data_IF_225190164438
#
_entry.id   IF_225190164438
#
_cell.length_a   1.000
_cell.length_b   1.000
_cell.length_c   1.000
_cell.angle_alpha   90.00
_cell.angle_beta   90.00
_cell.angle_gamma   90.00
#
_symmetry.space_group_name_H-M   'P 1'
#
loop_
_entity.id
_entity.type
_entity.pdbx_description
1 polymer ?
#
# COMPACT_ATOMS: atom_id res chain seq x y z
N UNK A 1 52.12 24.67 -10.30
CA UNK A 1 51.68 24.12 -9.99
C UNK A 1 52.05 24.06 -8.42
N UNK A 2 51.59 23.76 -7.52
CA UNK A 2 51.61 23.50 -5.65
C UNK A 2 51.08 22.37 -5.32
N UNK A 3 51.62 21.46 -4.66
CA UNK A 3 50.62 20.33 -4.26
C UNK A 3 50.59 21.00 -2.94
N UNK A 4 49.81 20.83 -2.03
CA UNK A 4 49.34 21.13 -0.61
C UNK A 4 48.87 19.41 -0.15
N UNK A 5 49.87 19.04 0.46
CA UNK A 5 49.53 17.62 1.13
C UNK A 5 48.76 18.64 2.83
N UNK A 6 47.53 17.89 2.77
CA UNK A 6 46.79 17.63 4.18
C UNK A 6 47.48 16.87 4.85
N UNK A 7 48.11 16.91 6.10
CA UNK A 7 48.43 16.12 7.10
C UNK A 7 47.50 16.04 8.40
N UNK A 8 47.17 14.84 8.13
CA UNK A 8 45.76 14.50 9.40
C UNK A 8 46.57 14.36 10.66
N UNK A 9 46.48 15.57 11.33
CA UNK A 9 47.08 15.52 12.67
C UNK A 9 46.41 14.94 13.66
N UNK A 10 46.39 13.65 14.19
CA UNK A 10 45.38 13.61 15.14
C UNK A 10 46.62 13.18 16.10
N UNK A 11 46.68 14.52 16.62
CA UNK A 11 47.12 14.31 17.61
C UNK A 11 46.04 15.40 19.09
N UNK A 12 45.67 14.23 20.53
CA UNK A 12 45.64 14.38 21.60
C UNK A 12 45.24 15.82 21.89
N UNK A 13 44.52 17.23 21.92
CA UNK A 13 44.45 18.15 22.73
C UNK A 13 43.04 18.27 22.95
N UNK A 14 42.36 18.68 23.93
CA UNK A 14 40.96 19.02 24.40
C UNK A 14 40.54 20.47 23.36
N UNK A 15 39.37 19.87 22.71
CA UNK A 15 38.96 20.95 21.91
C UNK A 15 38.84 22.45 22.94
N UNK A 16 39.81 23.32 22.48
CA UNK A 16 39.34 24.40 22.60
C UNK A 16 38.37 25.08 22.12
N UNK A 17 37.35 25.57 22.60
CA UNK A 17 35.87 25.58 22.09
C UNK A 17 35.97 26.59 21.30
N UNK A 18 36.48 26.71 19.73
CA UNK A 18 36.66 27.94 18.83
C UNK A 18 35.69 28.82 19.18
N UNK A 19 35.76 30.25 19.69
CA UNK A 19 34.80 30.82 19.36
C UNK A 19 34.38 31.29 18.51
N UNK A 20 33.08 31.49 18.14
CA UNK A 20 31.93 32.14 17.01
C UNK A 20 33.03 33.79 16.54
N UNK A 21 33.18 34.16 15.49
CA UNK A 21 33.59 35.42 15.21
C UNK A 21 32.54 36.41 15.76
N UNK A 22 33.38 37.68 16.01
CA UNK A 22 32.09 38.26 16.71
C UNK A 22 31.00 38.92 15.57
N UNK A 23 31.14 39.00 14.44
CA UNK A 23 30.35 39.35 14.01
C UNK A 23 29.02 38.12 13.73
N UNK A 24 29.32 36.99 13.69
CA UNK A 24 27.87 36.03 14.05
C UNK A 24 27.16 35.85 15.57
N UNK A 25 27.72 36.48 16.17
CA UNK A 25 26.81 36.99 17.45
C UNK A 25 26.20 38.03 17.12
N UNK A 26 26.29 38.77 16.29
CA UNK A 26 25.23 39.78 15.64
C UNK A 26 24.27 39.62 14.66
N UNK A 27 24.24 38.14 14.40
CA UNK A 27 23.46 37.59 13.65
C UNK A 27 21.91 37.28 14.47
N UNK A 28 21.05 37.59 14.61
CA UNK A 28 19.73 37.17 14.86
C UNK A 28 19.36 36.74 13.94
N UNK A 29 18.17 35.42 14.15
CA UNK A 29 17.62 34.73 13.79
C UNK A 29 17.10 35.52 12.84
N UNK A 30 16.70 35.63 11.81
CA UNK A 30 15.59 36.74 10.89
C UNK A 30 14.16 35.43 11.07
N UNK A 31 13.32 36.68 12.04
CA UNK A 31 11.98 35.84 12.69
C UNK A 31 11.05 36.08 11.58
N UNK A 32 11.41 36.59 10.38
CA UNK A 32 10.71 36.93 9.67
C UNK A 32 10.58 35.28 8.22
N UNK A 33 11.73 34.99 8.02
CA UNK A 33 12.09 33.75 7.31
C UNK A 33 12.29 32.26 8.26
N UNK A 34 12.52 32.22 9.54
CA UNK A 34 12.79 31.14 10.73
C UNK A 34 11.50 31.50 11.68
N UNK A 35 10.13 31.66 11.75
CA UNK A 35 9.51 31.89 12.79
C UNK A 35 9.71 30.63 13.66
N UNK A 36 9.99 30.65 15.06
CA UNK A 36 10.08 29.03 15.89
C UNK A 36 8.73 28.88 16.24
N UNK A 37 8.14 27.73 15.44
CA UNK A 37 6.99 27.56 15.77
C UNK A 37 6.60 26.35 16.76
N UNK A 38 5.66 27.55 17.63
CA UNK A 38 5.21 27.13 19.10
C UNK A 38 3.46 26.11 18.84
N UNK A 39 3.93 24.47 19.21
CA UNK A 39 2.95 23.87 18.96
C UNK A 39 1.61 24.09 19.97
N UNK A 40 0.79 24.40 19.07
CA UNK A 40 -0.79 24.80 19.58
C UNK A 40 -1.47 23.49 19.86
N UNK A 41 -1.70 22.89 20.95
CA UNK A 41 -2.15 21.47 21.35
C UNK A 41 -3.97 21.11 21.27
N UNK A 42 -4.35 23.05 21.40
CA UNK A 42 -5.42 22.84 20.90
C UNK A 42 -6.02 22.14 19.46
N UNK A 43 -4.81 22.38 18.30
CA UNK A 43 -5.34 22.00 16.82
C UNK A 43 -5.22 20.13 16.98
N UNK A 44 -4.89 19.85 17.54
CA UNK A 44 -4.62 18.46 17.94
C UNK A 44 -5.54 17.86 19.11
N UNK A 45 -6.66 18.16 19.40
CA UNK A 45 -7.65 17.72 20.16
C UNK A 45 -6.89 17.15 21.48
N UNK A 46 -6.07 18.41 22.09
CA UNK A 46 -4.67 18.39 23.13
C UNK A 46 -3.93 17.12 23.18
N UNK A 47 -3.34 16.40 21.76
CA UNK A 47 -2.77 15.34 21.95
C UNK A 47 -0.90 15.83 21.88
N UNK A 48 -0.17 15.30 22.55
CA UNK A 48 0.94 15.90 22.18
C UNK A 48 1.91 15.25 21.57
N UNK A 49 2.51 16.24 20.47
CA UNK A 49 2.98 15.75 19.07
C UNK A 49 4.24 14.57 19.44
N UNK A 50 4.60 14.17 19.09
CA UNK A 50 5.96 13.37 19.20
C UNK A 50 7.22 13.89 18.76
N UNK A 51 7.29 14.73 17.67
CA UNK A 51 8.30 15.79 17.11
C UNK A 51 7.36 17.00 16.66
N UNK A 52 8.12 17.99 16.77
CA UNK A 52 8.09 19.60 17.01
C UNK A 52 8.25 19.35 15.49
N UNK A 53 7.30 20.47 14.60
CA UNK A 53 7.27 21.14 13.27
C UNK A 53 8.68 21.58 13.07
N UNK A 54 9.20 21.04 11.37
CA UNK A 54 10.43 21.96 11.20
C UNK A 54 9.67 22.10 9.74
N UNK A 55 10.29 23.52 9.55
CA UNK A 55 9.99 24.00 8.12
C UNK A 55 10.60 23.02 6.55
N UNK A 56 9.26 22.09 5.44
CA UNK A 56 9.87 21.55 5.19
C UNK A 56 9.69 20.18 5.42
N UNK A 57 9.44 19.62 6.77
CA UNK A 57 9.42 18.48 7.10
C UNK A 57 7.65 18.50 7.57
N UNK A 58 7.39 16.76 7.21
CA UNK A 58 6.17 16.55 7.30
C UNK A 58 5.53 14.99 7.74
N UNK A 59 5.03 15.68 8.31
CA UNK A 59 4.51 14.08 9.72
C UNK A 59 3.56 13.10 8.60
N UNK A 60 4.38 12.31 8.53
CA UNK A 60 4.02 11.05 7.85
C UNK A 60 3.82 9.82 8.45
N UNK A 61 2.63 9.16 7.96
CA UNK A 61 2.57 8.20 8.55
C UNK A 61 1.96 6.93 7.63
N UNK A 62 1.90 5.83 7.27
CA UNK A 62 0.82 4.96 6.42
C UNK A 62 -0.02 3.99 7.43
N UNK A 63 -1.14 4.13 6.72
CA UNK A 63 -2.26 3.27 7.04
C UNK A 63 -3.34 2.66 6.32
N UNK A 64 -3.90 1.70 7.47
CA UNK A 64 -5.49 1.18 6.37
C UNK A 64 -6.16 2.00 7.36
N UNK A 65 -7.42 2.80 6.24
CA UNK A 65 -8.25 3.54 6.72
C UNK A 65 -9.37 2.57 6.53
N UNK A 66 -9.78 2.25 8.33
CA UNK A 66 -10.72 1.32 8.39
C UNK A 66 -12.32 1.76 8.55
N UNK A 67 -12.65 3.26 8.47
CA UNK A 67 -13.84 4.28 8.67
C UNK A 67 -14.70 3.25 8.34
N UNK A 68 -15.38 3.02 7.43
CA UNK A 68 -16.03 2.49 6.62
C UNK A 68 -16.46 0.87 6.74
N UNK A 69 -15.59 0.52 7.39
CA UNK A 69 -16.06 -0.94 7.99
C UNK A 69 -16.14 -1.30 9.75
N UNK A 70 -15.91 -0.15 10.14
CA UNK A 70 -15.30 -0.07 11.25
C UNK A 70 -16.34 1.08 12.39
N UNK A 71 -16.98 1.70 11.65
CA UNK A 71 -17.81 2.97 12.14
C UNK A 71 -18.68 2.77 13.37
N UNK A 72 -19.58 1.33 12.63
CA UNK A 72 -20.69 0.92 13.67
C UNK A 72 -20.04 0.66 14.55
N UNK A 73 -18.97 0.26 14.98
CA UNK A 73 -18.19 -0.25 16.21
C UNK A 73 -18.09 0.95 16.85
N UNK A 74 -17.79 2.17 16.88
CA UNK A 74 -17.48 3.57 17.29
C UNK A 74 -19.19 4.15 17.94
N UNK A 75 -20.15 3.95 17.10
CA UNK A 75 -21.49 3.98 17.15
C UNK A 75 -21.73 3.45 18.34
N UNK A 76 -21.71 2.04 18.79
CA UNK A 76 -22.54 1.15 19.24
C UNK A 76 -21.37 1.32 20.88
N UNK A 77 -20.00 1.93 21.04
CA UNK A 77 -19.31 1.83 22.11
C UNK A 77 -19.41 3.41 22.97
N UNK A 78 -20.42 4.20 21.98
CA UNK A 78 -20.45 5.49 22.08
C UNK A 78 -22.46 5.52 22.74
N UNK A 79 -22.95 4.72 22.28
CA UNK A 79 -24.14 4.52 23.05
C UNK A 79 -24.13 3.70 24.14
N UNK A 80 -23.37 3.00 24.59
CA UNK A 80 -23.49 1.91 25.41
C UNK A 80 -23.87 2.64 26.74
N UNK A 81 -24.36 2.35 27.45
CA UNK A 81 -25.29 3.05 28.70
C UNK A 81 -24.17 2.43 30.06
N UNK A 82 -23.49 1.15 29.96
CA UNK A 82 -22.78 0.50 30.66
C UNK A 82 -21.80 1.64 30.88
N UNK A 83 -20.82 1.60 29.71
CA UNK A 83 -19.43 2.98 29.11
C UNK A 83 -20.00 4.00 29.99
N UNK A 84 -21.16 4.87 29.60
CA UNK A 84 -21.34 5.95 29.61
C UNK A 84 -21.38 6.57 31.33
N UNK A 85 -21.69 5.21 32.17
CA UNK A 85 -21.99 5.38 33.51
C UNK A 85 -20.42 5.42 34.17
N UNK A 86 -19.55 4.73 33.87
CA UNK A 86 -18.23 5.12 33.41
C UNK A 86 -17.54 6.05 33.65
N UNK A 87 -17.03 6.62 34.92
CA UNK A 87 -16.09 8.44 34.62
C UNK A 87 -15.08 8.72 33.69
N UNK A 88 -14.68 7.17 33.84
CA UNK A 88 -13.23 7.01 32.94
C UNK A 88 -13.49 7.40 31.48
N UNK A 89 -14.80 6.97 31.04
CA UNK A 89 -14.93 7.29 29.62
C UNK A 89 -15.49 8.25 29.13
N UNK A 90 -16.09 9.21 30.13
CA UNK A 90 -15.97 10.52 29.74
C UNK A 90 -14.67 11.41 29.29
N UNK A 91 -13.67 11.24 29.72
CA UNK A 91 -12.25 11.32 29.30
C UNK A 91 -11.81 10.87 27.83
N UNK A 92 -12.58 9.80 27.77
CA UNK A 92 -11.79 9.60 25.82
C UNK A 92 -12.88 10.11 24.94
N UNK A 93 -12.21 10.52 23.32
CA UNK A 93 -12.67 11.17 22.43
C UNK A 93 -13.03 10.30 21.47
N UNK A 94 -13.60 10.34 20.51
CA UNK A 94 -14.13 9.63 19.16
C UNK A 94 -13.41 9.72 18.53
N UNK A 95 -12.40 8.80 17.77
CA UNK A 95 -11.86 8.86 16.67
C UNK A 95 -12.03 9.84 15.43
N UNK A 96 -11.92 10.48 14.75
CA UNK A 96 -12.37 11.09 13.42
C UNK A 96 -12.25 9.87 12.13
N UNK A 97 -11.06 9.28 12.43
CA UNK A 97 -10.93 8.81 10.89
C UNK A 97 -10.07 7.18 12.17
N UNK A 98 -11.33 6.17 11.57
CA UNK A 98 -10.81 4.90 12.34
C UNK A 98 -9.88 4.28 11.49
N UNK A 99 -8.62 3.82 11.52
CA UNK A 99 -7.87 3.34 10.93
C UNK A 99 -7.27 2.30 11.48
N UNK A 100 -5.71 1.31 10.81
CA UNK A 100 -4.89 0.73 11.44
C UNK A 100 -3.83 1.12 10.65
N UNK A 101 -2.87 1.56 11.86
CA UNK A 101 -1.22 1.98 11.37
C UNK A 101 -0.38 1.04 10.91
N UNK A 102 0.03 0.89 9.94
CA UNK A 102 1.46 0.09 9.17
C UNK A 102 2.75 0.76 9.72
N UNK A 103 2.66 1.96 10.33
CA UNK A 103 3.69 2.31 10.53
C UNK A 103 3.78 3.21 11.93
N UNK A 104 4.82 3.74 12.45
CA UNK A 104 4.90 5.09 13.42
C UNK A 104 4.38 6.53 12.92
N UNK A 105 4.35 7.58 13.01
CA UNK A 105 4.87 8.58 12.41
C UNK A 105 5.98 9.56 12.67
N UNK A 106 6.64 9.77 11.65
CA UNK A 106 7.83 10.12 11.32
C UNK A 106 8.37 11.57 10.47
N UNK A 107 8.69 12.45 10.24
CA UNK A 107 9.41 13.20 9.86
C UNK A 107 9.54 13.16 8.44
N UNK A 108 9.25 13.42 6.97
CA UNK A 108 9.90 13.25 5.79
C UNK A 108 10.05 14.71 5.12
N UNK A 109 11.19 14.66 4.28
CA UNK A 109 11.26 15.89 4.07
C UNK A 109 10.59 16.22 2.83
N UNK A 110 10.29 17.20 2.06
CA UNK A 110 9.33 17.54 0.94
C UNK A 110 9.32 16.92 -0.31
N UNK A 111 10.74 17.50 -0.58
CA UNK A 111 11.72 16.35 -1.95
C UNK A 111 11.75 15.46 -1.65
N UNK A 112 11.32 14.39 -0.71
CA UNK A 112 11.38 13.09 -0.18
C UNK A 112 9.66 12.10 -0.92
N UNK A 113 8.69 13.03 -0.66
CA UNK A 113 7.39 12.49 -0.50
C UNK A 113 7.12 11.75 -1.57
N UNK A 114 7.53 12.31 -3.18
CA UNK A 114 6.82 11.50 -4.30
C UNK A 114 7.78 10.24 -4.25
N UNK A 115 9.42 10.37 -4.06
CA UNK A 115 10.05 8.79 -3.86
C UNK A 115 9.76 8.12 -2.88
N UNK A 116 8.88 8.83 -1.84
CA UNK A 116 8.98 7.74 -0.86
C UNK A 116 7.43 7.08 -1.44
N UNK A 117 6.76 7.43 -1.85
CA UNK A 117 4.77 7.31 -2.20
C UNK A 117 5.94 6.25 -3.62
N UNK A 118 6.37 6.44 -4.74
CA UNK A 118 6.78 5.73 -5.46
C UNK A 118 7.23 4.40 -5.28
N UNK A 119 8.29 4.17 -4.24
CA UNK A 119 8.25 3.21 -3.51
C UNK A 119 7.77 2.34 -2.68
N UNK A 120 6.36 2.88 -1.76
CA UNK A 120 5.65 2.21 -1.19
C UNK A 120 4.88 1.34 -2.59
N UNK A 121 4.23 2.26 -3.57
CA UNK A 121 3.57 1.85 -4.60
C UNK A 121 4.22 0.54 -5.25
N UNK A 122 5.89 0.83 -5.13
CA UNK A 122 6.40 -0.80 -5.52
C UNK A 122 6.52 -1.92 -5.11
N UNK A 123 6.89 -1.47 -3.91
CA UNK A 123 7.14 -2.77 -2.57
C UNK A 123 5.27 -3.52 -2.53
N UNK A 124 4.28 -2.43 -2.60
CA UNK A 124 3.17 -2.47 -2.42
C UNK A 124 2.33 -3.60 -3.47
N UNK A 125 2.73 -3.29 -4.78
CA UNK A 125 2.13 -3.40 -5.97
C UNK A 125 2.84 -5.68 -5.83
N UNK A 126 3.63 -5.36 -4.94
CA UNK A 126 4.05 -6.90 -4.71
C UNK A 126 3.62 -7.78 -3.50
N UNK A 127 3.01 -7.34 -3.10
CA UNK A 127 2.05 -8.02 -1.62
C UNK A 127 1.27 -8.86 -2.07
N UNK A 128 1.99 -9.83 -2.08
CA UNK A 128 1.24 -11.25 -2.30
C UNK A 128 -0.07 -11.48 -2.35
N UNK A 129 -1.02 -12.02 -3.32
CA UNK A 129 -2.71 -11.97 -3.39
C UNK A 129 -2.41 -13.77 -3.88
N UNK A 130 -3.65 -14.14 -3.49
CA UNK A 130 -4.10 -15.41 -3.67
C UNK A 130 -5.49 -15.48 -4.32
N UNK A 131 -5.98 -16.29 -5.27
CA UNK A 131 -7.26 -16.37 -6.13
C UNK A 131 -7.70 -18.00 -5.45
N UNK A 132 -8.99 -17.70 -5.74
CA UNK A 132 -9.91 -18.88 -5.99
C UNK A 132 -10.80 -19.13 -7.25
N UNK A 133 -10.57 -20.08 -7.69
CA UNK A 133 -11.22 -19.55 -8.96
C UNK A 133 -11.30 -21.63 -9.81
N UNK A 134 -11.96 -21.52 -11.16
CA UNK A 134 -11.51 -22.46 -11.65
C UNK A 134 -11.06 -22.92 -12.64
N UNK A 135 -9.93 -23.88 -13.52
CA UNK A 135 -9.41 -23.75 -14.23
C UNK A 135 -9.40 -24.40 -15.64
N UNK A 136 -9.79 -24.16 -16.36
CA UNK A 136 -10.29 -24.73 -17.96
C UNK A 136 -9.78 -26.07 -18.25
N UNK A 137 -10.37 -26.85 -19.01
CA UNK A 137 -10.04 -28.36 -19.10
C UNK A 137 -8.53 -28.27 -20.00
N UNK A 138 -7.99 -29.12 -20.33
CA UNK A 138 -7.02 -29.73 -21.49
C UNK A 138 -7.10 -29.16 -22.59
N UNK A 139 -8.37 -29.07 -23.44
CA UNK A 139 -9.27 -29.43 -24.37
C UNK A 139 -9.62 -27.99 -24.53
N UNK A 140 -9.86 -27.07 -23.68
CA UNK A 140 -10.44 -25.55 -24.16
C UNK A 140 -9.28 -25.15 -24.27
N UNK A 141 -8.22 -25.38 -22.98
CA UNK A 141 -6.52 -24.47 -22.80
C UNK A 141 -6.23 -24.65 -24.32
N UNK A 142 -6.01 -25.18 -24.98
CA UNK A 142 -5.79 -25.65 -26.60
C UNK A 142 -5.65 -24.79 -27.23
N UNK A 143 -7.46 -24.76 -27.20
CA UNK A 143 -7.89 -23.84 -28.04
C UNK A 143 -7.40 -22.53 -27.90
N UNK A 144 -7.44 -22.18 -26.27
CA UNK A 144 -7.33 -20.67 -26.05
C UNK A 144 -5.90 -20.09 -26.52
N UNK A 145 -5.01 -21.48 -26.06
CA UNK A 145 -3.15 -20.85 -27.16
C UNK A 145 -3.37 -20.72 -28.50
N UNK A 146 -4.13 -21.41 -28.82
CA UNK A 146 -4.42 -20.11 -30.81
C UNK A 146 -4.70 -18.59 -30.92
N UNK A 147 -6.00 -18.29 -29.85
CA UNK A 147 -6.25 -17.35 -29.39
C UNK A 147 -5.25 -16.60 -28.86
N UNK A 148 -4.46 -16.71 -27.83
CA UNK A 148 -3.34 -15.62 -27.18
C UNK A 148 -2.87 -15.87 -28.43
N UNK A 149 -1.74 -16.94 -29.13
CA UNK A 149 -0.89 -16.46 -30.26
C UNK A 149 -1.24 -15.07 -31.42
N UNK A 150 -2.67 -15.14 -31.67
CA UNK A 150 -3.26 -13.77 -32.52
C UNK A 150 -3.41 -12.48 -31.36
N UNK A 151 -3.83 -12.47 -29.95
CA UNK A 151 -3.45 -11.72 -29.22
C UNK A 151 -1.79 -11.00 -29.29
N UNK A 152 -1.33 -12.13 -28.89
CA UNK A 152 0.57 -11.86 -28.75
C UNK A 152 0.89 -10.91 -29.90
N UNK A 153 0.50 -11.49 -30.87
CA UNK A 153 1.06 -10.90 -32.10
C UNK A 153 0.75 -9.54 -32.19
N UNK A 154 -0.55 -9.47 -31.68
CA UNK A 154 -1.08 -7.65 -31.88
C UNK A 154 -0.45 -6.90 -31.12
N UNK A 155 -0.43 -7.35 -29.62
CA UNK A 155 0.38 -6.87 -28.18
C UNK A 155 1.68 -6.32 -28.67
N UNK A 156 2.72 -7.68 -29.50
CA UNK A 156 4.07 -7.10 -29.30
C UNK A 156 3.95 -6.14 -30.12
N UNK A 157 3.09 -5.89 -31.53
CA UNK A 157 3.36 -5.04 -32.71
C UNK A 157 3.35 -3.44 -31.76
N UNK A 158 2.94 -3.13 -30.70
CA UNK A 158 2.62 -2.09 -30.01
C UNK A 158 3.82 -2.24 -28.61
N UNK A 159 4.36 -3.41 -29.30
CA UNK A 159 5.72 -3.21 -27.67
C UNK A 159 5.37 -3.66 -26.46
N UNK A 160 4.11 -4.28 -26.48
CA UNK A 160 3.67 -5.14 -25.27
C UNK A 160 4.89 -6.45 -25.27
N UNK A 161 4.42 -7.37 -23.58
CA UNK A 161 5.07 -8.43 -23.88
C UNK A 161 3.73 -9.42 -23.98
N UNK A 162 4.58 -10.77 -24.53
CA UNK A 162 3.40 -11.46 -25.07
C UNK A 162 3.37 -12.54 -23.85
N UNK A 163 2.04 -13.16 -23.44
CA UNK A 163 0.98 -13.80 -22.30
C UNK A 163 2.38 -14.59 -21.68
N UNK A 164 2.19 -15.29 -20.31
CA UNK A 164 3.18 -16.45 -19.79
C UNK A 164 3.62 -17.54 -20.37
N UNK A 165 4.67 -17.49 -20.72
CA UNK A 165 5.36 -19.41 -21.06
C UNK A 165 4.68 -20.36 -20.91
N UNK A 166 4.20 -20.50 -19.72
CA UNK A 166 3.44 -21.53 -19.37
C UNK A 166 2.37 -21.65 -18.95
N UNK A 167 1.05 -21.26 -19.94
CA UNK A 167 -0.31 -20.80 -19.50
C UNK A 167 -1.08 -21.31 -18.67
N UNK A 168 -1.61 -20.85 -17.79
CA UNK A 168 -2.60 -21.57 -16.86
C UNK A 168 -4.32 -20.58 -16.84
N UNK A 169 -4.89 -21.28 -17.92
CA UNK A 169 -6.17 -20.33 -18.34
C UNK A 169 -6.86 -20.91 -17.00
N UNK A 170 -7.37 -19.75 -16.50
CA UNK A 170 -8.76 -19.73 -15.17
C UNK A 170 -9.37 -18.80 -14.98
N UNK A 171 -10.40 -18.79 -14.14
CA UNK A 171 -11.31 -17.58 -14.15
C UNK A 171 -11.36 -17.37 -12.25
N UNK A 172 -11.09 -16.45 -11.85
CA UNK A 172 -10.74 -16.17 -10.17
C UNK A 172 -12.29 -15.51 -10.02
N UNK A 173 -12.76 -16.29 -8.74
CA UNK A 173 -13.69 -15.79 -8.33
C UNK A 173 -14.08 -15.11 -7.41
N UNK A 174 -13.12 -15.25 -5.85
CA UNK A 174 -12.75 -14.64 -4.96
C UNK A 174 -11.03 -14.53 -5.08
N UNK A 175 -10.60 -13.55 -4.06
CA UNK A 175 -9.06 -12.98 -3.73
C UNK A 175 -8.86 -12.83 -2.05
N UNK A 176 -7.93 -13.19 -1.94
CA UNK A 176 -7.03 -12.50 -0.59
C UNK A 176 -5.61 -11.84 -0.61
N UNK A 177 -5.81 -11.49 0.69
CA UNK A 177 -3.85 -10.46 0.62
C UNK A 177 -3.40 -11.95 1.71
N UNK A 178 -2.47 -11.69 0.85
CA UNK A 178 -1.07 -12.90 1.31
C UNK A 178 -1.00 -14.30 0.07
N UNK A 179 -0.03 -14.75 0.19
CA UNK A 179 0.19 -16.26 0.09
C UNK A 179 -0.16 -17.03 0.67
N UNK A 180 -1.29 -17.60 0.61
CA UNK A 180 -1.97 -18.61 1.27
C UNK A 180 -1.07 -20.15 1.11
N UNK A 181 -0.90 -20.42 -0.18
CA UNK A 181 0.51 -21.68 0.18
C UNK A 181 1.51 -21.49 1.31
N UNK A 182 2.02 -20.11 1.57
CA UNK A 182 2.75 -20.19 2.78
C UNK A 182 2.21 -19.94 4.12
N UNK A 183 1.30 -19.74 4.55
CA UNK A 183 0.45 -19.15 5.54
C UNK A 183 -0.02 -20.38 6.19
N UNK A 184 -0.77 -21.40 5.11
CA UNK A 184 -1.51 -22.56 5.90
C UNK A 184 -0.98 -23.39 5.54
N UNK A 185 -1.82 -24.75 6.51
CA UNK A 185 -0.92 -26.44 6.08
C UNK A 185 -1.34 -26.92 5.33
N UNK A 186 -1.07 -27.83 4.60
CA UNK A 186 -1.44 -28.84 2.99
C UNK A 186 -2.63 -29.28 3.52
N UNK A 187 -3.01 -29.81 4.75
CA UNK A 187 -4.46 -30.05 5.24
C UNK A 187 -5.83 -28.57 4.80
N UNK A 188 -5.40 -27.83 5.78
CA UNK A 188 -6.32 -26.76 5.74
C UNK A 188 -6.83 -26.55 4.24
N UNK A 189 -5.89 -26.74 3.36
CA UNK A 189 -5.74 -26.10 1.90
C UNK A 189 -6.48 -26.78 0.88
N UNK A 190 -6.10 -28.43 1.61
CA UNK A 190 -7.43 -29.65 0.93
C UNK A 190 -8.31 -29.49 1.43
N UNK A 191 -8.50 -29.57 2.30
CA UNK A 191 -10.10 -29.32 3.09
C UNK A 191 -11.09 -28.44 2.73
N UNK A 192 -10.20 -26.48 2.60
CA UNK A 192 -10.67 -25.81 1.68
C UNK A 192 -11.17 -25.99 0.09
N UNK A 193 -10.24 -27.05 -0.87
CA UNK A 193 -10.30 -27.96 -2.02
C UNK A 193 -11.39 -28.34 -2.08
N UNK A 194 -11.88 -29.31 -0.88
CA UNK A 194 -12.93 -30.20 -0.88
C UNK A 194 -14.12 -29.73 -0.40
N UNK A 195 -14.17 -28.70 -0.09
CA UNK A 195 -15.57 -27.94 0.51
C UNK A 195 -15.94 -27.12 -0.72
N UNK A 196 -14.95 -26.55 -1.40
CA UNK A 196 -15.60 -26.03 -2.51
C UNK A 196 -15.89 -26.18 -3.82
N UNK A 197 -15.13 -27.65 -4.00
CA UNK A 197 -15.76 -28.75 -4.64
C UNK A 197 -16.92 -29.08 -4.50
N UNK A 198 -17.24 -29.84 -3.20
CA UNK A 198 -18.75 -30.02 -2.76
C UNK A 198 -19.62 -28.92 -2.75
N UNK A 199 -19.45 -27.65 -2.50
CA UNK A 199 -20.25 -26.25 -3.02
C UNK A 199 -20.51 -26.46 -4.25
N UNK A 200 -19.87 -26.61 -4.99
CA UNK A 200 -20.46 -26.92 -6.48
C UNK A 200 -21.18 -27.76 -7.57
N UNK A 201 -21.47 -29.19 -6.79
CA UNK A 201 -22.05 -29.90 -7.36
C UNK A 201 -23.77 -29.57 -7.48
N UNK A 202 -24.26 -30.76 -8.38
CA UNK A 202 -24.38 -31.17 -9.57
C UNK A 202 -25.31 -30.01 -10.52
N UNK A 203 -26.06 -28.67 -9.80
CA UNK A 203 -26.43 -28.03 -10.84
C UNK A 203 -25.55 -27.02 -11.62
N UNK A 204 -23.97 -27.20 -11.36
CA UNK A 204 -23.13 -26.08 -11.95
C UNK A 204 -22.06 -27.01 -12.59
N UNK A 205 -22.39 -28.25 -12.91
CA UNK A 205 -21.36 -29.27 -12.91
C UNK A 205 -21.00 -28.93 -14.29
N UNK A 206 -19.92 -28.56 -14.74
CA UNK A 206 -18.68 -28.15 -15.69
C UNK A 206 -19.97 -27.30 -16.57
N UNK A 207 -19.37 -25.55 -15.99
CA UNK A 207 -19.82 -24.72 -17.10
C UNK A 207 -19.14 -24.69 -18.44
N UNK A 208 -20.44 -24.51 -19.27
CA UNK A 208 -19.85 -24.00 -20.59
C UNK A 208 -20.29 -22.64 -20.82
N UNK A 209 -18.78 -22.12 -21.35
CA UNK A 209 -19.24 -20.71 -21.61
C UNK A 209 -19.11 -20.99 -23.63
N UNK A 210 -19.93 -20.19 -23.89
CA UNK A 210 -19.45 -20.07 -25.86
C UNK A 210 -18.85 -18.19 -25.84
N UNK A 211 -18.44 -17.77 -26.16
CA UNK A 211 -17.17 -16.56 -26.40
C UNK A 211 -17.79 -15.98 -27.94
N UNK A 212 -18.30 -15.24 -28.28
CA UNK A 212 -18.78 -14.44 -29.10
C UNK A 212 -17.93 -12.92 -29.28
N UNK A 213 -17.30 -13.10 -27.95
CA UNK A 213 -16.80 -11.54 -28.02
C UNK A 213 -16.05 -11.75 -27.24
N UNK A 214 -14.40 -10.91 -27.39
CA UNK A 214 -13.18 -10.19 -26.35
C UNK A 214 -13.26 -9.31 -25.82
N UNK A 215 -13.03 -8.74 -24.72
CA UNK A 215 -12.96 -7.71 -24.37
C UNK A 215 -11.50 -7.09 -24.13
N UNK A 216 -11.51 -5.48 -25.11
CA UNK A 216 -10.14 -5.19 -24.50
C UNK A 216 -10.44 -3.76 -23.34
N UNK A 217 -9.69 -3.89 -22.43
CA UNK A 217 -9.71 -2.58 -21.49
C UNK A 217 -8.17 -1.44 -21.69
N UNK A 218 -8.75 -0.12 -22.01
CA UNK A 218 -7.28 0.49 -22.06
C UNK A 218 -7.67 2.01 -21.05
N UNK A 219 -7.30 2.26 -20.23
CA UNK A 219 -7.06 2.70 -18.95
C UNK A 219 -9.04 2.50 -18.62
N UNK A 220 -9.68 3.75 -18.83
CA UNK A 220 -11.36 3.90 -18.22
C UNK A 220 -12.18 3.40 -19.93
N UNK A 221 -11.31 3.46 -20.59
CA UNK A 221 -12.27 2.58 -22.34
C UNK A 221 -11.83 1.35 -22.61
N UNK A 222 -13.47 0.40 -22.79
CA UNK A 222 -13.55 -0.58 -23.02
C UNK A 222 -14.58 -1.12 -24.20
N UNK A 223 -13.63 -1.95 -24.91
CA UNK A 223 -13.82 -2.11 -26.60
C UNK A 223 -14.24 -3.64 -26.18
N UNK A 224 -15.64 -3.81 -27.29
CA UNK A 224 -16.05 -4.95 -27.77
C UNK A 224 -15.54 -5.71 -28.62
N UNK A 225 -15.03 -6.40 -28.97
CA UNK A 225 -14.38 -7.08 -30.44
C UNK A 225 -15.55 -8.44 -30.46
N UNK A 226 -16.27 -8.58 -31.66
CA UNK A 226 -16.57 -9.91 -31.65
C UNK A 226 -16.18 -10.66 -32.65
N UNK A 227 -15.89 -11.99 -32.43
CA UNK A 227 -15.26 -13.15 -33.00
C UNK A 227 -16.19 -13.63 -33.90
N UNK A 228 -16.29 -12.68 -35.14
CA UNK A 228 -17.14 -13.42 -36.04
C UNK A 228 -17.12 -15.01 -36.35
N UNK A 229 -18.46 -15.13 -36.35
CA UNK A 229 -19.36 -16.28 -36.68
C UNK A 229 -18.41 -16.85 -38.12
#
# INVERSE_FOLDING_TARGET
MALVDYSSSDESDSPSKLELPAFLHSLSADPTRFTVHEDNAELHQMRQRSFAHEVGQWATSVYIDCSLHLCHITSALSTSDALNEQTVWQRFQACEKIHLSLSKTWPVRYHWIDNLVQSLVTSLANFPRSFLGLCTTCESAEHLKSLVMLVDRSVEAFRGPCYYKSPKFHVSFFWCNGDIQRMNTGLELNRLKSSANTALQPKHAKPQITVDTISCKCGNKLFAIPLSQ
#
